data_IF_802988693195
#
_entry.id   IF_802988693195
#
_cell.length_a   1.000
_cell.length_b   1.000
_cell.length_c   1.000
_cell.angle_alpha   90.00
_cell.angle_beta   90.00
_cell.angle_gamma   90.00
#
_symmetry.space_group_name_H-M   'P 1'
#
loop_
_entity.id
_entity.type
_entity.pdbx_description
1 polymer ?
#
# COMPACT_ATOMS: atom_id res chain seq x y z
N UNK A 1 -91.29 18.52 19.28
CA UNK A 1 -90.85 19.94 20.09
C UNK A 1 -89.51 19.69 20.20
N UNK A 2 -88.88 20.98 19.62
CA UNK A 2 -87.19 21.04 19.17
C UNK A 2 -86.50 21.25 20.60
N UNK A 3 -85.48 20.53 19.99
CA UNK A 3 -83.79 21.22 20.26
C UNK A 3 -82.64 20.94 19.95
N UNK A 4 -82.01 21.69 19.20
CA UNK A 4 -80.62 22.10 18.54
C UNK A 4 -79.81 22.41 19.61
N UNK A 5 -79.18 21.70 19.61
CA UNK A 5 -77.59 22.62 20.21
C UNK A 5 -76.16 22.10 19.46
N UNK A 6 -75.92 22.69 19.04
CA UNK A 6 -74.53 22.56 18.28
C UNK A 6 -73.19 23.19 18.65
N UNK A 7 -72.46 22.13 19.08
CA UNK A 7 -71.30 22.52 19.50
C UNK A 7 -70.11 22.47 19.01
N UNK A 8 -69.46 22.73 17.88
CA UNK A 8 -67.86 22.43 17.62
C UNK A 8 -66.78 22.78 18.47
N UNK A 9 -66.24 22.01 18.65
CA UNK A 9 -64.59 22.19 19.85
C UNK A 9 -63.96 21.55 18.46
N UNK A 10 -62.69 22.49 17.82
CA UNK A 10 -61.86 22.00 17.24
C UNK A 10 -60.96 22.25 18.41
N UNK A 11 -60.21 21.09 18.22
CA UNK A 11 -58.79 20.88 18.80
C UNK A 11 -57.56 20.64 18.11
N UNK A 12 -56.96 21.89 17.94
CA UNK A 12 -55.76 22.63 17.73
C UNK A 12 -54.40 21.39 18.32
N UNK A 13 -54.24 20.51 17.56
CA UNK A 13 -52.94 19.94 18.01
C UNK A 13 -51.85 20.46 17.06
N UNK A 14 -51.07 21.73 18.08
CA UNK A 14 -49.70 22.20 17.90
C UNK A 14 -48.63 20.70 18.14
N UNK A 15 -48.44 20.08 16.88
CA UNK A 15 -47.31 19.73 16.73
C UNK A 15 -46.02 20.36 16.52
N UNK A 16 -44.77 20.65 17.96
CA UNK A 16 -43.72 21.19 17.77
C UNK A 16 -43.24 19.88 17.25
N UNK A 17 -42.64 20.16 16.14
CA UNK A 17 -41.66 19.22 15.41
C UNK A 17 -40.20 19.65 15.66
N UNK A 18 -39.18 18.72 16.83
CA UNK A 18 -38.55 18.63 16.87
C UNK A 18 -37.75 18.33 15.53
N UNK A 19 -36.99 19.47 15.19
CA UNK A 19 -35.83 19.23 13.89
C UNK A 19 -34.59 18.98 14.56
N UNK A 20 -34.04 17.64 14.29
CA UNK A 20 -32.84 17.14 15.31
C UNK A 20 -31.73 17.44 14.08
N UNK A 21 -31.05 18.61 14.02
CA UNK A 21 -29.89 18.64 13.68
C UNK A 21 -29.21 17.29 12.95
N UNK A 22 -29.21 16.70 11.59
CA UNK A 22 -28.28 15.72 10.85
C UNK A 22 -26.96 16.35 10.93
N UNK A 23 -25.88 16.11 11.79
CA UNK A 23 -24.77 16.37 11.91
C UNK A 23 -24.43 15.38 10.61
N UNK A 24 -24.18 16.08 9.55
CA UNK A 24 -23.04 15.34 8.19
C UNK A 24 -22.07 15.46 8.41
N UNK A 25 -21.13 14.42 9.34
CA UNK A 25 -20.04 14.15 9.76
C UNK A 25 -19.29 13.84 8.22
N UNK A 26 -19.30 15.25 7.65
CA UNK A 26 -18.36 15.38 6.58
C UNK A 26 -16.38 14.65 7.34
N UNK A 27 -16.63 13.62 7.35
CA UNK A 27 -15.49 12.72 6.73
C UNK A 27 -14.55 13.32 5.94
N UNK A 28 -13.25 14.23 5.85
CA UNK A 28 -12.16 14.46 4.89
C UNK A 28 -11.91 13.83 4.24
N UNK A 29 -12.05 13.85 2.73
CA UNK A 29 -11.13 12.57 1.80
C UNK A 29 -10.26 12.33 1.91
N UNK A 30 -9.68 11.12 2.53
CA UNK A 30 -8.33 10.90 2.88
C UNK A 30 -7.52 11.11 1.63
N UNK A 31 -6.73 12.27 1.95
CA UNK A 31 -5.79 12.83 0.99
C UNK A 31 -4.62 11.50 0.02
N UNK A 32 -5.31 11.28 -1.19
CA UNK A 32 -4.75 10.64 -2.51
C UNK A 32 -2.88 10.73 -2.40
N UNK A 33 -2.19 10.06 -1.69
CA UNK A 33 -0.66 10.06 -1.88
C UNK A 33 -0.26 10.45 -3.10
N UNK A 34 -0.04 11.63 -3.51
CA UNK A 34 0.69 12.30 -4.89
C UNK A 34 2.10 11.53 -4.81
N UNK A 35 2.45 10.51 -6.02
CA UNK A 35 4.02 9.95 -6.10
C UNK A 35 4.83 10.66 -7.29
N UNK A 36 6.02 10.88 -7.13
CA UNK A 36 6.79 11.93 -8.31
C UNK A 36 6.63 11.13 -9.24
N UNK A 37 6.41 9.62 -9.50
CA UNK A 37 6.06 9.25 -10.57
C UNK A 37 4.43 8.33 -10.66
N UNK A 38 3.75 9.17 -11.92
CA UNK A 38 2.54 8.56 -11.87
C UNK A 38 2.22 8.22 -13.22
N UNK A 39 1.37 7.01 -13.31
CA UNK A 39 0.98 6.64 -15.06
C UNK A 39 -0.48 6.30 -14.82
N UNK A 40 -1.00 6.31 -15.50
CA UNK A 40 -2.73 4.96 -16.27
C UNK A 40 -2.21 4.35 -15.75
N UNK A 41 -3.43 3.16 -15.41
CA UNK A 41 -3.55 2.01 -15.35
C UNK A 41 -3.30 1.42 -16.50
N UNK A 42 -3.68 1.68 -17.72
CA UNK A 42 -3.13 1.73 -19.36
C UNK A 42 -1.43 1.95 -19.36
N UNK A 43 -1.00 3.20 -19.05
CA UNK A 43 0.42 2.73 -19.35
C UNK A 43 0.78 1.67 -18.81
N UNK A 44 1.00 1.60 -17.23
CA UNK A 44 1.40 0.96 -15.99
C UNK A 44 1.68 -0.69 -17.01
N UNK A 45 0.39 -1.17 -17.62
CA UNK A 45 0.14 -2.32 -18.52
C UNK A 45 1.45 -2.66 -19.33
N UNK A 46 1.46 -1.49 -20.10
CA UNK A 46 2.19 -1.11 -21.17
C UNK A 46 4.00 -0.90 -20.51
N UNK A 47 4.14 -0.86 -19.56
CA UNK A 47 5.48 -0.57 -19.14
C UNK A 47 5.89 -1.86 -18.06
N UNK A 48 5.17 -2.68 -17.87
CA UNK A 48 4.90 -3.82 -16.89
C UNK A 48 4.74 -5.28 -17.60
N UNK A 49 5.63 -6.38 -17.44
CA UNK A 49 5.19 -7.63 -17.65
C UNK A 49 3.82 -7.94 -16.73
N UNK A 50 2.91 -8.86 -17.35
CA UNK A 50 1.45 -9.03 -16.67
C UNK A 50 1.85 -9.16 -15.11
N UNK A 51 2.84 -9.92 -14.72
CA UNK A 51 3.28 -10.54 -13.05
C UNK A 51 3.87 -9.26 -12.46
N UNK A 52 4.51 -8.79 -13.48
CA UNK A 52 5.43 -7.58 -12.40
C UNK A 52 3.87 -6.43 -12.13
N UNK A 53 3.42 -6.48 -13.51
CA UNK A 53 2.09 -5.05 -13.06
C UNK A 53 1.04 -5.90 -11.65
N UNK A 54 0.93 -6.93 -11.10
CA UNK A 54 -0.24 -7.91 -10.47
C UNK A 54 0.71 -7.56 -9.13
N UNK A 55 2.21 -7.85 -8.85
CA UNK A 55 2.83 -7.25 -7.83
C UNK A 55 2.93 -5.89 -7.86
N UNK A 56 3.05 -5.10 -8.78
CA UNK A 56 3.43 -3.56 -8.24
C UNK A 56 2.35 -2.81 -8.11
N UNK A 57 0.89 -3.10 -8.62
CA UNK A 57 -0.03 -2.48 -8.78
C UNK A 57 -1.55 -2.93 -7.87
N UNK A 58 -1.10 -4.33 -7.94
CA UNK A 58 -2.62 -4.71 -7.07
C UNK A 58 -2.08 -5.77 -5.90
N UNK A 59 -0.63 -5.73 -5.71
CA UNK A 59 -0.22 -5.85 -4.02
C UNK A 59 -0.06 -7.57 -4.42
N UNK A 60 0.28 -8.34 -5.07
CA UNK A 60 0.48 -9.96 -5.53
C UNK A 60 1.23 -10.17 -4.77
N UNK A 61 1.81 -11.49 -4.43
CA UNK A 61 3.04 -11.99 -4.30
C UNK A 61 3.71 -13.10 -4.98
N UNK A 62 4.57 -13.00 -5.90
CA UNK A 62 5.42 -14.05 -6.41
C UNK A 62 5.77 -15.42 -5.80
N UNK A 63 5.66 -16.85 -6.24
CA UNK A 63 5.69 -17.45 -5.70
C UNK A 63 7.18 -17.78 -5.27
N UNK A 64 7.41 -18.24 -3.75
CA UNK A 64 8.79 -17.92 -2.94
C UNK A 64 9.54 -19.03 -4.35
N UNK A 65 11.07 -18.73 -4.00
CA UNK A 65 12.04 -19.01 -5.08
C UNK A 65 12.08 -19.19 -6.42
N UNK A 66 11.25 -18.29 -6.87
CA UNK A 66 10.52 -17.77 -8.34
C UNK A 66 11.71 -17.46 -8.79
N UNK A 67 12.16 -16.43 -8.24
CA UNK A 67 13.32 -14.81 -8.75
C UNK A 67 14.72 -15.23 -8.71
N UNK A 68 14.93 -14.95 -9.93
CA UNK A 68 17.02 -14.94 -9.96
C UNK A 68 17.50 -14.50 -8.58
N UNK A 69 16.71 -12.84 -8.43
CA UNK A 69 16.89 -12.27 -7.83
C UNK A 69 17.61 -12.40 -7.01
N UNK A 70 16.55 -13.58 -6.19
CA UNK A 70 16.76 -14.28 -4.79
C UNK A 70 18.42 -14.68 -4.42
N UNK A 71 18.60 -15.43 -5.62
CA UNK A 71 20.07 -15.81 -5.82
C UNK A 71 20.94 -14.42 -5.99
N UNK A 72 20.81 -13.54 -6.36
CA UNK A 72 21.70 -12.68 -6.51
C UNK A 72 22.45 -12.13 -5.54
N UNK A 73 23.98 -12.26 -6.27
CA UNK A 73 25.30 -12.06 -5.24
C UNK A 73 26.15 -10.97 -5.45
N UNK A 74 26.09 -10.34 -6.91
CA UNK A 74 27.02 -9.11 -7.29
C UNK A 74 26.80 -8.31 -6.67
N UNK A 75 27.70 -7.24 -6.84
CA UNK A 75 27.73 -6.24 -5.93
C UNK A 75 27.11 -5.18 -7.18
N UNK A 76 26.04 -4.44 -6.56
CA UNK A 76 25.26 -3.26 -7.47
C UNK A 76 23.99 -2.93 -7.07
N UNK A 77 22.70 -2.27 -7.43
CA UNK A 77 21.83 -1.76 -6.72
C UNK A 77 20.34 -2.73 -7.42
N UNK A 78 19.64 -2.71 -6.08
CA UNK A 78 18.30 -3.11 -6.96
C UNK A 78 17.43 -2.10 -6.96
N UNK A 79 16.43 -2.23 -8.00
CA UNK A 79 15.54 -0.58 -8.35
C UNK A 79 14.03 -1.40 -8.32
N UNK A 80 13.26 -0.39 -8.39
CA UNK A 80 12.03 -0.44 -8.36
C UNK A 80 11.84 -0.82 -10.10
N UNK A 81 11.54 -1.65 -10.31
CA UNK A 81 10.83 -2.48 -11.93
C UNK A 81 9.81 -1.13 -12.42
N UNK A 82 8.96 -0.62 -11.76
CA UNK A 82 8.08 0.66 -12.32
C UNK A 82 8.79 1.51 -12.31
N UNK A 83 9.93 2.69 -11.89
CA UNK A 83 10.21 3.50 -12.19
C UNK A 83 11.47 3.80 -12.05
N UNK A 84 12.46 2.64 -11.81
CA UNK A 84 13.61 2.53 -11.50
C UNK A 84 14.63 3.43 -10.53
N UNK A 85 13.61 3.65 -9.75
CA UNK A 85 14.10 4.50 -8.24
C UNK A 85 14.75 3.08 -7.87
N UNK A 86 15.89 3.77 -7.31
CA UNK A 86 16.84 3.04 -6.29
C UNK A 86 16.33 2.58 -5.00
N UNK A 87 16.42 1.21 -4.44
CA UNK A 87 15.48 0.58 -3.49
C UNK A 87 16.49 0.37 -2.83
N UNK A 88 17.88 -0.50 -2.69
CA UNK A 88 18.62 -1.30 -1.77
C UNK A 88 19.80 -1.23 -2.80
N UNK A 89 21.31 -1.62 -1.72
CA UNK A 89 22.12 -1.79 -2.45
C UNK A 89 22.32 -3.20 -2.02
N UNK A 90 22.92 -3.61 -2.91
CA UNK A 90 23.46 -5.46 -2.96
C UNK A 90 24.10 -5.76 -1.61
N UNK A 91 24.83 -4.79 -0.65
CA UNK A 91 25.75 -4.62 0.44
C UNK A 91 24.75 -4.93 1.50
N UNK A 92 23.52 -5.17 1.30
CA UNK A 92 22.54 -5.22 2.54
C UNK A 92 21.59 -6.38 2.22
N UNK A 93 21.88 -6.82 1.36
CA UNK A 93 20.82 -8.06 0.71
C UNK A 93 21.75 -9.17 1.70
N UNK A 94 20.55 -10.03 2.31
CA UNK A 94 21.30 -11.81 3.23
C UNK A 94 20.16 -12.71 2.28
N UNK A 95 20.21 -13.88 2.47
CA UNK A 95 19.69 -15.25 2.62
C UNK A 95 18.99 -15.07 3.95
N UNK A 96 17.75 -14.99 3.64
CA UNK A 96 16.31 -15.49 4.73
C UNK A 96 15.84 -16.59 4.58
N UNK A 97 16.17 -17.30 3.77
CA UNK A 97 16.22 -18.91 3.96
C UNK A 97 14.56 -18.75 3.61
N UNK A 98 13.61 -17.56 3.32
CA UNK A 98 12.30 -17.22 2.89
C UNK A 98 12.03 -17.52 1.23
N UNK A 99 12.48 -18.04 0.01
CA UNK A 99 13.18 -17.27 -0.98
C UNK A 99 12.22 -16.24 -1.56
N UNK A 100 12.62 -15.36 -1.29
CA UNK A 100 12.40 -14.02 -1.30
C UNK A 100 13.71 -13.01 -1.06
N UNK A 101 13.89 -12.44 -2.35
CA UNK A 101 15.10 -11.09 -2.10
C UNK A 101 15.14 -10.51 -0.92
N UNK A 102 16.03 -10.39 0.04
CA UNK A 102 15.65 -10.01 2.01
C UNK A 102 16.96 -9.25 1.97
N UNK A 103 16.26 -7.88 2.29
CA UNK A 103 17.46 -6.82 2.87
C UNK A 103 17.55 -6.22 4.07
N UNK A 104 18.21 -5.83 5.06
CA UNK A 104 18.03 -5.31 6.37
C UNK A 104 18.28 -4.32 6.34
N UNK A 105 18.51 -3.46 5.20
CA UNK A 105 18.11 -2.18 4.90
C UNK A 105 17.77 -1.52 3.63
N UNK A 106 16.74 -0.20 3.73
CA UNK A 106 16.51 0.33 2.35
C UNK A 106 17.72 1.23 1.98
N UNK A 107 17.66 1.78 0.66
CA UNK A 107 18.44 3.53 0.54
C UNK A 107 17.47 4.36 0.90
N UNK A 108 18.48 5.66 1.52
CA UNK A 108 17.41 6.53 2.28
C UNK A 108 16.47 7.08 1.21
N UNK A 109 15.35 7.27 1.88
CA UNK A 109 14.39 7.79 1.22
C UNK A 109 13.46 7.13 0.14
N UNK A 110 14.02 5.78 -0.21
CA UNK A 110 13.88 4.46 -1.33
C UNK A 110 12.34 3.92 -0.82
N UNK A 111 11.85 4.33 -0.42
CA UNK A 111 10.33 3.60 0.40
C UNK A 111 10.05 4.15 0.98
N UNK A 112 8.25 3.94 1.19
CA UNK A 112 7.30 3.99 2.17
C UNK A 112 7.14 3.07 2.59
N UNK A 113 6.39 2.74 3.79
CA UNK A 113 5.08 2.02 4.42
C UNK A 113 4.02 2.46 4.76
N UNK A 114 3.20 1.27 4.98
CA UNK A 114 1.70 1.07 5.69
C UNK A 114 0.89 -0.08 5.89
N UNK A 115 0.06 -0.10 6.51
CA UNK A 115 -0.58 -1.31 7.35
C UNK A 115 -1.24 -1.59 6.29
N UNK A 116 -0.84 -3.45 6.11
CA UNK A 116 -1.76 -4.29 5.10
C UNK A 116 -2.56 -5.27 6.33
N UNK A 117 -3.56 -5.55 5.89
CA UNK A 117 -4.58 -6.64 6.73
C UNK A 117 -5.11 -7.51 5.66
N UNK A 118 -4.44 -7.73 4.31
CA UNK A 118 -5.16 -8.28 3.58
C UNK A 118 -5.30 -9.70 3.74
N UNK A 119 -4.67 -10.78 5.18
CA UNK A 119 -4.67 -11.86 5.19
C UNK A 119 -5.05 -12.20 7.16
N UNK A 120 -5.92 -10.92 6.87
CA UNK A 120 -6.70 -10.71 7.96
C UNK A 120 -6.02 -10.30 9.85
N UNK A 121 -4.69 -9.98 9.01
CA UNK A 121 -3.63 -9.71 10.65
C UNK A 121 -3.19 -8.25 10.17
N UNK A 122 -2.60 -7.53 11.19
CA UNK A 122 -1.75 -6.27 10.37
C UNK A 122 0.10 -6.80 10.14
N UNK A 123 0.01 -6.34 8.99
CA UNK A 123 1.79 -6.41 8.46
C UNK A 123 2.38 -5.07 7.80
N UNK A 124 3.46 -5.21 8.05
CA UNK A 124 3.96 -3.56 7.28
C UNK A 124 4.11 -3.82 5.94
N UNK A 125 3.63 -3.42 5.39
CA UNK A 125 3.63 -3.68 3.84
C UNK A 125 4.53 -2.47 3.66
N UNK A 126 5.47 -2.28 2.39
CA UNK A 126 6.94 -1.82 1.88
C UNK A 126 6.13 -1.52 0.66
N UNK A 127 6.29 0.06 -0.13
CA UNK A 127 6.52 0.28 -1.62
C UNK A 127 7.48 1.41 -1.68
N UNK A 128 7.51 1.58 -3.57
CA UNK A 128 8.13 2.00 -3.63
C UNK A 128 8.00 3.99 -3.39
N UNK A 129 9.16 4.75 -2.71
CA UNK A 129 8.86 5.88 -2.41
C UNK A 129 8.11 6.95 -3.60
N UNK A 130 8.69 6.69 -4.67
CA UNK A 130 8.28 7.53 -6.07
C UNK A 130 6.94 7.00 -6.80
N UNK A 131 6.70 5.73 -6.97
CA UNK A 131 5.91 5.94 -7.80
C UNK A 131 4.53 4.95 -6.84
N UNK A 132 4.76 4.72 -5.42
CA UNK A 132 3.68 3.92 -4.70
C UNK A 132 3.33 2.01 -5.13
N UNK A 133 4.59 1.70 -5.86
CA UNK A 133 4.39 0.22 -6.37
C UNK A 133 4.78 -0.19 -5.07
N UNK A 134 3.76 -1.15 -4.78
CA UNK A 134 4.10 -2.50 -3.51
C UNK A 134 5.02 -3.38 -3.98
N UNK A 135 5.83 -3.10 -3.40
CA UNK A 135 7.60 -4.35 -2.97
C UNK A 135 7.78 -4.95 -2.41
N UNK A 136 6.94 -5.22 -1.08
CA UNK A 136 6.51 -6.70 -0.62
C UNK A 136 6.55 -5.91 1.06
N UNK A 137 7.06 -6.69 1.80
CA UNK A 137 6.70 -6.68 3.72
C UNK A 137 7.87 -6.77 4.24
N UNK A 138 7.90 -5.95 5.28
CA UNK A 138 8.95 -5.52 6.47
C UNK A 138 8.61 -6.78 8.11
N UNK A 139 9.94 -6.82 8.34
CA UNK A 139 9.50 -8.21 9.43
C UNK A 139 10.52 -7.91 10.36
N UNK A 140 10.32 -7.95 11.64
CA UNK A 140 11.21 -7.58 13.07
C UNK A 140 12.04 -9.31 13.29
N UNK A 141 12.61 -9.68 12.32
CA UNK A 141 13.11 -10.98 12.37
C UNK A 141 14.48 -10.89 12.11
N UNK A 142 15.13 -9.65 10.95
CA UNK A 142 16.21 -9.69 10.58
C UNK A 142 17.44 -9.21 11.25
N UNK A 143 18.50 -9.84 10.76
CA UNK A 143 19.59 -9.91 11.19
C UNK A 143 20.49 -8.24 11.68
N UNK A 144 21.13 -8.24 12.42
CA UNK A 144 21.51 -6.79 13.02
C UNK A 144 22.70 -6.52 11.65
N UNK A 145 22.77 -4.67 11.38
CA UNK A 145 22.34 -3.97 12.33
C UNK A 145 21.04 -3.07 12.91
N UNK A 146 20.22 -3.75 12.03
CA UNK A 146 18.48 -3.25 11.87
C UNK A 146 17.85 -4.12 12.73
N UNK A 147 18.27 -5.31 12.97
CA UNK A 147 16.92 -6.35 13.59
C UNK A 147 15.50 -6.57 11.98
N UNK A 148 15.61 -5.92 10.89
CA UNK A 148 14.47 -5.78 10.24
C UNK A 148 14.92 -6.68 9.03
N UNK A 149 13.95 -7.51 8.21
CA UNK A 149 13.96 -7.73 7.31
C UNK A 149 12.90 -7.17 6.45
N UNK A 150 13.30 -6.95 5.21
CA UNK A 150 12.98 -6.37 4.08
C UNK A 150 12.56 -7.62 3.05
N UNK A 151 11.43 -8.46 2.73
CA UNK A 151 10.84 -9.04 1.93
C UNK A 151 10.39 -8.73 0.97
N UNK A 152 11.43 -8.74 0.13
CA UNK A 152 10.61 -7.66 -1.58
C UNK A 152 10.28 -9.20 -2.30
N UNK A 153 9.35 -8.91 -3.34
CA UNK A 153 9.28 -9.72 -4.23
C UNK A 153 10.14 -9.26 -5.77
N UNK A 154 10.45 -10.06 -6.18
CA UNK A 154 12.07 -10.02 -7.35
C UNK A 154 11.36 -9.75 -8.77
N UNK A 155 10.13 -9.52 -8.93
CA UNK A 155 9.25 -8.92 -10.02
C UNK A 155 9.14 -7.92 -9.43
N UNK A 156 8.97 -7.17 -8.66
CA UNK A 156 8.83 -5.56 -8.38
C UNK A 156 10.06 -4.94 -8.36
N UNK A 157 11.11 -5.51 -8.63
CA UNK A 157 12.45 -5.27 -8.94
C UNK A 157 13.56 -5.45 -9.78
N UNK A 158 14.79 -4.43 -10.30
CA UNK A 158 15.61 -5.09 -11.10
C UNK A 158 17.31 -4.96 -10.41
N UNK A 159 17.77 -5.56 -11.27
CA UNK A 159 18.86 -5.21 -10.57
C UNK A 159 19.99 -4.75 -11.59
N UNK A 160 20.70 -3.98 -11.10
CA UNK A 160 21.72 -3.36 -12.31
C UNK A 160 23.26 -3.16 -11.15
N UNK A 161 23.86 -4.10 -11.80
CA UNK A 161 25.02 -4.60 -11.67
C UNK A 161 26.45 -3.26 -11.22
N UNK A 162 27.21 -3.37 -10.54
CA UNK A 162 28.21 -2.00 -10.61
C UNK A 162 28.49 -2.08 -8.81
N UNK A 163 29.31 -0.38 -8.94
CA UNK A 163 29.28 0.11 -7.52
C UNK A 163 28.12 0.26 -7.29
N UNK A 164 27.61 -0.58 -6.02
CA UNK A 164 26.51 -0.07 -4.71
C UNK A 164 26.49 1.69 -4.14
N UNK A 165 24.94 1.97 -4.79
CA UNK A 165 24.66 3.19 -4.15
C UNK A 165 25.01 3.44 -2.80
#
# INVERSE_FOLDING_TARGET
>A
MTYRTDRRSALAWLGAGIALPVLAACGSPAQAKTYRVSYTDAQWRRRLTPAAYQVLRHEDTEPPYSSPLDREKRTGTFLCAGCNNELYASATKFDSGTGWPSFYRPLPGAIGTSTDFKLGYPRTEVHCADCGGHLGHVFDDGPRPTGKRYCMNGLAMKFRPGRAA
#
